data_IF_893948959271
#
_entry.id   IF_893948959271
#
_cell.length_a   1.000
_cell.length_b   1.000
_cell.length_c   1.000
_cell.angle_alpha   90.00
_cell.angle_beta   90.00
_cell.angle_gamma   90.00
#
_symmetry.space_group_name_H-M   'P 1'
#
loop_
_entity.id
_entity.type
_entity.pdbx_description
1 polymer ?
#
# COMPACT_ATOMS: atom_id res chain seq x y z
N UNK A 1 4.01 -9.83 -18.55
CA UNK A 1 2.66 -9.76 -17.14
C UNK A 1 2.17 -7.98 -17.28
N UNK A 2 0.72 -7.85 -17.88
CA UNK A 2 0.40 -6.34 -17.23
C UNK A 2 -0.40 -6.68 -15.89
N UNK A 3 0.40 -5.54 -15.42
CA UNK A 3 -0.20 -4.92 -14.29
C UNK A 3 -1.50 -4.94 -14.63
N UNK A 4 -2.65 -5.56 -13.10
CA UNK A 4 -3.67 -5.50 -13.57
C UNK A 4 -4.34 -3.86 -13.09
N UNK A 5 -5.02 -3.72 -13.09
CA UNK A 5 -5.40 -2.41 -12.92
C UNK A 5 -6.23 -2.05 -11.47
N UNK A 6 -5.58 -1.30 -10.99
CA UNK A 6 -6.15 -0.91 -9.43
C UNK A 6 -7.57 -0.32 -9.11
N UNK A 7 -8.06 0.44 -10.43
CA UNK A 7 -9.21 0.82 -10.81
C UNK A 7 -9.98 0.16 -9.96
N UNK A 8 -10.47 -1.66 -9.86
CA UNK A 8 -11.43 -1.79 -9.64
C UNK A 8 -11.47 -2.88 -8.14
N UNK A 9 -10.53 -2.12 -7.56
CA UNK A 9 -9.55 -2.77 -6.10
C UNK A 9 -11.17 -2.50 -5.50
N UNK A 10 -11.77 -0.93 -5.41
CA UNK A 10 -12.59 -0.43 -3.97
C UNK A 10 -14.16 -0.31 -4.82
N UNK A 11 -14.86 -1.51 -5.44
CA UNK A 11 -15.78 -1.67 -5.80
C UNK A 11 -17.33 -1.01 -5.46
N UNK A 12 -17.30 -1.44 -4.18
CA UNK A 12 -17.89 -0.41 -3.18
C UNK A 12 -18.00 0.63 -3.02
N UNK A 13 -16.84 1.47 -3.33
CA UNK A 13 -16.81 2.99 -2.81
C UNK A 13 -16.34 2.99 -1.80
N UNK A 14 -15.86 2.36 -0.75
CA UNK A 14 -15.37 2.87 0.66
C UNK A 14 -14.54 3.49 1.00
N UNK A 15 -14.56 4.63 1.74
CA UNK A 15 -14.02 5.85 2.45
C UNK A 15 -13.18 5.24 3.46
N UNK A 16 -13.11 4.03 4.25
CA UNK A 16 -12.39 4.15 5.76
C UNK A 16 -11.90 2.58 5.63
N UNK A 17 -11.95 1.61 4.63
CA UNK A 17 -12.16 0.23 4.26
C UNK A 17 -9.92 0.48 3.59
N UNK A 18 -8.80 1.31 3.65
CA UNK A 18 -7.62 1.44 2.95
C UNK A 18 -6.88 -0.20 3.16
N UNK A 19 -6.99 -0.71 4.93
CA UNK A 19 -6.53 -1.48 4.87
C UNK A 19 -6.71 -2.94 4.06
N UNK A 20 -8.42 -2.94 3.63
CA UNK A 20 -8.51 -3.89 2.68
C UNK A 20 -8.60 -3.52 0.98
N UNK A 21 -8.59 -2.19 0.98
CA UNK A 21 -7.61 -1.96 -0.50
C UNK A 21 -6.39 -2.64 -0.56
N UNK A 22 -5.64 -2.17 0.43
CA UNK A 22 -4.09 -2.26 0.20
C UNK A 22 -3.84 -3.82 0.34
N UNK A 23 -4.44 -4.52 0.75
CA UNK A 23 -4.69 -6.31 0.79
C UNK A 23 -4.95 -6.65 -0.68
N UNK A 24 -5.97 -6.20 -1.26
CA UNK A 24 -6.60 -6.57 -2.50
C UNK A 24 -5.34 -6.32 -3.55
N UNK A 25 -5.28 -4.76 -3.35
CA UNK A 25 -4.29 -4.43 -4.18
C UNK A 25 -2.86 -5.21 -4.17
N UNK A 26 -2.32 -5.21 -3.37
CA UNK A 26 -1.35 -6.38 -3.50
C UNK A 26 -1.06 -7.47 -3.66
N UNK A 27 -2.46 -8.40 -3.87
CA UNK A 27 -3.14 -9.54 -4.17
C UNK A 27 -3.10 -9.36 -5.65
N UNK A 28 -3.75 -8.11 -6.37
CA UNK A 28 -3.57 -7.74 -7.78
C UNK A 28 -2.53 -7.76 -8.23
N UNK A 29 -1.51 -6.78 -7.79
CA UNK A 29 -0.14 -6.59 -8.13
C UNK A 29 0.26 -8.13 -8.35
N UNK A 30 0.51 -8.89 -7.26
CA UNK A 30 1.05 -10.25 -7.56
C UNK A 30 0.24 -11.33 -8.37
N UNK A 31 -0.50 -10.71 -9.15
CA UNK A 31 -1.25 -11.58 -10.65
C UNK A 31 -2.81 -12.22 -10.09
N UNK A 32 -3.25 -12.38 -8.81
CA UNK A 32 -4.58 -12.35 -8.40
C UNK A 32 -5.55 -11.43 -8.45
N UNK A 33 -6.52 -11.39 -9.27
CA UNK A 33 -7.62 -10.56 -9.16
C UNK A 33 -8.23 -10.52 -7.94
N UNK A 34 -7.77 -9.53 -6.97
CA UNK A 34 -8.69 -9.04 -5.81
C UNK A 34 -9.61 -7.70 -5.89
N UNK A 35 -10.64 -8.00 -5.14
CA UNK A 35 -11.56 -6.31 -4.54
C UNK A 35 -11.54 -6.38 -3.17
N UNK A 36 -11.50 -5.13 -2.62
CA UNK A 36 -11.62 -4.87 -1.07
C UNK A 36 -13.33 -4.84 -0.93
N UNK A 37 -13.38 -5.77 0.50
CA UNK A 37 -14.69 -5.40 0.78
C UNK A 37 -14.98 -4.08 1.39
N UNK A 38 -15.81 -3.80 1.88
CA UNK A 38 -16.22 -2.46 2.67
C UNK A 38 -16.01 -2.88 4.13
N UNK A 39 -15.53 -1.86 5.08
CA UNK A 39 -15.13 -1.79 5.85
C UNK A 39 -14.92 -0.37 6.83
N UNK A 40 -14.42 -0.65 7.92
CA UNK A 40 -14.20 0.77 8.65
C UNK A 40 -12.97 0.55 9.38
N UNK A 41 -12.32 2.08 9.60
CA UNK A 41 -10.97 2.05 9.82
C UNK A 41 -10.33 0.82 10.52
N UNK A 42 -9.26 -0.03 10.84
CA UNK A 42 -8.78 -1.05 11.37
C UNK A 42 -7.40 0.01 11.96
N UNK A 43 -6.94 -0.77 12.62
CA UNK A 43 -5.33 -0.79 12.98
C UNK A 43 -4.26 -1.79 12.20
N UNK A 44 -3.17 -1.06 11.96
CA UNK A 44 -2.26 -1.46 10.63
C UNK A 44 -1.47 -2.23 11.25
N UNK A 45 -1.86 -2.75 12.28
CA UNK A 45 -0.95 -4.27 13.25
C UNK A 45 -1.92 -5.58 12.42
N UNK A 46 -3.49 -5.68 11.52
CA UNK A 46 -3.52 -6.21 10.81
C UNK A 46 -2.55 -7.12 9.71
N UNK A 47 -2.47 -6.00 8.95
CA UNK A 47 -1.01 -6.29 7.77
C UNK A 47 -0.11 -7.10 8.26
N UNK A 48 0.32 -6.66 9.09
CA UNK A 48 1.63 -7.13 9.75
C UNK A 48 0.66 -8.73 10.42
N UNK A 49 0.04 -9.53 10.79
CA UNK A 49 -0.61 -10.71 11.14
C UNK A 49 -0.89 -11.02 9.70
N UNK A 50 -1.10 -10.44 8.58
CA UNK A 50 -1.91 -11.24 7.47
C UNK A 50 -0.75 -11.40 6.41
N UNK A 51 0.38 -10.68 6.31
CA UNK A 51 1.65 -10.47 5.93
C UNK A 51 2.55 -11.69 6.09
N UNK A 52 2.70 -11.77 7.59
CA UNK A 52 3.64 -12.45 8.49
C UNK A 52 5.26 -11.51 8.32
N UNK A 53 4.79 -10.10 8.61
CA UNK A 53 6.25 -9.04 8.32
C UNK A 53 5.58 -7.62 9.29
N UNK A 54 6.49 -7.33 9.70
CA UNK A 54 6.59 -6.23 10.16
C UNK A 54 6.65 -4.78 9.42
N UNK A 55 5.97 -3.99 10.08
CA UNK A 55 6.55 -2.35 9.64
C UNK A 55 7.91 -1.70 10.41
N UNK A 56 8.35 -1.41 9.58
CA UNK A 56 9.76 -0.57 9.77
C UNK A 56 9.81 0.52 10.42
N UNK A 57 10.78 1.14 10.89
CA UNK A 57 10.97 2.21 11.85
C UNK A 57 10.07 3.44 11.53
N UNK A 58 9.79 4.64 11.74
CA UNK A 58 9.49 5.47 11.24
C UNK A 58 10.41 6.65 10.68
N UNK A 59 9.94 6.81 8.84
CA UNK A 59 11.58 7.29 8.12
C UNK A 59 10.23 8.44 6.99
N UNK A 60 11.57 9.05 6.33
CA UNK A 60 10.70 9.65 4.96
C UNK A 60 10.51 8.66 4.27
N UNK A 61 9.96 9.06 3.16
CA UNK A 61 9.61 8.45 1.72
C UNK A 61 10.21 8.05 0.78
N UNK A 62 11.46 8.57 1.00
CA UNK A 62 12.94 8.12 0.14
C UNK A 62 13.77 6.96 0.33
N UNK A 63 13.17 6.58 1.74
CA UNK A 63 13.55 4.79 2.45
C UNK A 63 12.65 3.87 1.61
N UNK A 64 11.25 4.38 1.03
CA UNK A 64 11.20 3.17 0.63
C UNK A 64 11.13 2.94 -0.70
N UNK A 65 11.50 3.95 -1.26
CA UNK A 65 12.08 3.71 -2.89
C UNK A 65 13.19 3.55 -2.69
N UNK A 66 14.14 3.65 -1.97
CA UNK A 66 15.69 3.08 -1.86
C UNK A 66 15.31 1.67 -1.86
N UNK A 67 14.37 1.01 -0.70
CA UNK A 67 14.19 -0.22 -0.43
C UNK A 67 13.78 -1.14 -1.58
N UNK A 68 12.54 -0.65 -2.26
CA UNK A 68 12.09 -1.50 -3.58
C UNK A 68 13.41 -1.34 -4.84
N UNK A 69 13.90 -0.22 -4.57
CA UNK A 69 14.32 0.20 -5.62
C UNK A 69 15.97 -0.98 -5.61
N UNK A 70 16.72 -1.19 -4.56
CA UNK A 70 17.29 -2.17 -4.06
C UNK A 70 17.24 -4.04 -4.55
N UNK A 71 15.68 -4.19 -4.07
CA UNK A 71 15.12 -4.93 -4.64
C UNK A 71 14.80 -5.66 -5.55
N UNK A 72 14.47 -4.35 -7.01
CA UNK A 72 14.70 -4.96 -8.15
C UNK A 72 12.68 -5.08 -8.49
N UNK A 73 13.08 -4.74 -9.63
CA UNK A 73 11.48 -5.08 -10.45
C UNK A 73 11.13 -6.44 -9.72
N UNK A 74 9.31 -6.22 -9.63
CA UNK A 74 8.31 -6.95 -8.74
C UNK A 74 8.11 -7.14 -7.41
N UNK A 75 9.32 -6.15 -7.02
CA UNK A 75 9.37 -6.38 -5.56
C UNK A 75 8.56 -4.85 -5.07
N UNK A 76 7.49 -5.03 -3.78
CA UNK A 76 6.17 -4.62 -3.43
C UNK A 76 6.15 -4.56 -1.95
N UNK A 77 5.30 -3.84 -1.30
CA UNK A 77 4.96 -3.64 0.06
C UNK A 77 3.83 -2.75 0.12
N UNK A 78 3.48 -2.20 1.46
CA UNK A 78 2.45 -1.37 1.91
C UNK A 78 3.21 -0.13 2.87
N UNK A 79 2.75 1.18 2.38
CA UNK A 79 3.34 2.01 3.10
C UNK A 79 1.92 2.20 4.13
N UNK A 80 2.61 3.01 4.95
CA UNK A 80 1.67 3.44 6.37
C UNK A 80 1.74 4.64 6.08
N UNK A 81 1.06 5.89 5.99
CA UNK A 81 1.27 7.37 6.14
C UNK A 81 0.87 7.94 7.37
N UNK A 82 1.57 8.19 8.19
CA UNK A 82 0.98 8.63 9.48
C UNK A 82 0.87 10.25 9.29
N UNK A 83 -0.68 10.58 9.96
CA UNK A 83 -0.62 12.14 10.41
C UNK A 83 -0.55 12.52 11.34
N UNK A 84 0.17 14.10 11.52
CA UNK A 84 -0.02 14.70 13.10
C UNK A 84 -1.14 14.76 13.96
N UNK A 85 -2.48 14.71 13.38
CA UNK A 85 -3.74 14.35 13.85
C UNK A 85 -4.83 13.40 12.69
N UNK A 86 -5.48 12.92 13.51
CA UNK A 86 -6.46 11.56 13.30
C UNK A 86 -6.09 10.77 12.15
N UNK A 87 -6.44 10.38 11.34
CA UNK A 87 -6.68 8.56 10.93
C UNK A 87 -5.72 8.55 9.68
N UNK A 88 -4.70 7.59 9.98
CA UNK A 88 -3.47 7.69 8.85
C UNK A 88 -4.16 7.18 7.69
N UNK A 89 -3.15 6.95 6.99
CA UNK A 89 -3.16 6.35 5.24
C UNK A 89 -2.81 5.14 5.07
N UNK A 90 -3.14 3.97 4.53
CA UNK A 90 -2.20 2.85 3.86
C UNK A 90 -2.62 2.78 2.61
N UNK A 91 -1.37 2.22 1.40
CA UNK A 91 -1.21 2.06 0.31
C UNK A 91 -0.07 1.65 -0.06
N UNK A 92 -0.21 1.14 -1.31
CA UNK A 92 1.13 0.12 -2.01
C UNK A 92 1.80 0.79 -2.39
N UNK A 93 3.20 0.15 -2.35
CA UNK A 93 4.17 0.82 -3.11
C UNK A 93 4.73 -0.51 -3.96
N UNK A 94 5.47 -0.30 -5.25
CA UNK A 94 6.23 -1.37 -5.95
C UNK A 94 6.93 -1.07 -7.13
N UNK A 95 7.83 -1.95 -7.25
CA UNK A 95 8.83 -1.32 -8.24
C UNK A 95 8.72 -2.32 -9.20
N UNK A 96 7.92 -1.15 -10.53
CA UNK A 96 7.49 -1.77 -11.38
C UNK A 96 8.76 -1.26 -13.01
N UNK A 97 9.71 -2.36 -13.09
CA UNK A 97 10.72 -2.40 -13.94
C UNK A 97 12.08 -1.21 -13.63
N UNK A 98 12.17 -1.00 -12.31
CA UNK A 98 12.90 -0.09 -12.06
C UNK A 98 12.28 1.35 -11.94
N UNK A 99 11.48 1.43 -11.91
CA UNK A 99 10.31 2.49 -11.26
C UNK A 99 9.43 2.23 -9.94
N UNK A 100 9.86 2.97 -8.95
CA UNK A 100 9.14 2.72 -7.98
C UNK A 100 7.63 3.70 -8.16
N UNK A 101 6.53 3.09 -7.57
CA UNK A 101 5.48 3.56 -8.05
C UNK A 101 4.56 3.04 -6.82
N UNK A 102 3.77 4.42 -6.00
CA UNK A 102 2.66 4.22 -5.31
C UNK A 102 1.47 4.30 -5.45
N UNK A 103 0.36 3.25 -5.30
CA UNK A 103 -0.77 2.93 -5.55
C UNK A 103 -1.70 2.96 -4.65
N UNK A 104 -2.54 3.63 -4.30
CA UNK A 104 -3.82 3.68 -3.85
C UNK A 104 -4.94 3.22 -4.28
N UNK A 105 -5.08 2.08 -3.95
CA UNK A 105 -6.25 1.45 -4.41
C UNK A 105 -7.46 1.54 -3.73
N UNK A 106 -7.67 2.28 -3.28
CA UNK A 106 -8.97 2.89 -2.46
C UNK A 106 -9.71 4.16 -3.26
N UNK A 107 -8.65 4.46 -4.07
CA UNK A 107 -9.06 5.74 -4.82
C UNK A 107 -8.83 5.08 -6.86
N UNK A 108 -8.17 4.14 -6.66
CA UNK A 108 -7.56 3.44 -7.77
C UNK A 108 -6.33 4.46 -8.70
N UNK A 109 -5.95 5.03 -8.01
CA UNK A 109 -5.09 5.89 -8.78
C UNK A 109 -3.59 6.29 -7.80
N UNK A 110 -2.73 7.25 -8.36
CA UNK A 110 -1.58 6.97 -7.53
C UNK A 110 -1.70 7.47 -5.92
N UNK A 111 -0.70 7.18 -4.99
CA UNK A 111 -1.03 7.68 -3.86
C UNK A 111 -0.45 9.31 -3.65
N UNK A 112 -1.33 9.50 -3.00
CA UNK A 112 -0.98 11.49 -2.70
C UNK A 112 -0.02 11.51 -1.79
N UNK A 113 1.29 11.81 -1.34
CA UNK A 113 2.23 11.96 -0.12
C UNK A 113 2.20 12.51 0.03
N UNK A 114 1.77 13.99 0.43
CA UNK A 114 1.82 15.03 1.18
C UNK A 114 0.57 14.49 2.25
N UNK A 115 1.32 15.64 3.30
CA UNK A 115 0.39 15.52 4.34
C UNK A 115 0.18 14.93 5.38
N UNK A 116 1.54 13.93 5.43
CA UNK A 116 1.89 12.96 6.30
C UNK A 116 3.43 13.52 6.96
N UNK A 117 3.56 13.00 8.36
CA UNK A 117 4.86 13.63 9.34
C UNK A 117 5.69 12.40 9.25
N UNK A 118 5.36 11.26 8.53
CA UNK A 118 6.40 10.02 8.64
C UNK A 118 5.89 9.24 7.82
N UNK A 119 5.96 8.13 7.26
CA UNK A 119 6.16 6.86 7.16
C UNK A 119 6.43 5.13 7.54
N UNK A 120 5.63 4.40 8.07
CA UNK A 120 6.34 3.22 7.55
C UNK A 120 5.97 2.41 6.48
N UNK A 121 6.76 1.45 6.41
CA UNK A 121 6.85 0.34 5.66
C UNK A 121 6.96 -1.19 5.66
N UNK A 122 6.06 -1.82 5.40
CA UNK A 122 6.46 -3.20 5.77
C UNK A 122 6.28 -3.85 3.65
N UNK A 123 7.50 -4.69 4.00
CA UNK A 123 7.86 -5.73 2.58
C UNK A 123 6.76 -6.68 2.47
N UNK A 124 6.30 -7.11 1.30
CA UNK A 124 5.67 -8.22 1.33
C UNK A 124 5.94 -9.25 0.35
N UNK A 125 7.16 -8.62 -0.50
CA UNK A 125 7.95 -9.61 -1.49
C UNK A 125 9.59 -9.39 -1.93
#
# INVERSE_FOLDING_TARGET
MTAGSIRAINVGGGTKNCINCSIATDATLAGHRASALLGGPCRIDVLEKFFGAQFGEPGAISKVIEVLTSAGPGARGIVFGMRGSGVGHVFNAVNQKGVVRFLDGQTGYAAVLDGYIHFRFLRTS
#
